data_IF_225074059233
#
_entry.id   IF_225074059233
#
_cell.length_a   1.000
_cell.length_b   1.000
_cell.length_c   1.000
_cell.angle_alpha   90.00
_cell.angle_beta   90.00
_cell.angle_gamma   90.00
#
_symmetry.space_group_name_H-M   'P 1'
#
loop_
_entity.id
_entity.type
_entity.pdbx_description
1 polymer ?
#
# COMPACT_ATOMS: atom_id res chain seq x y z
N UNK A 1 -39.62 -21.31 -0.45
CA UNK A 1 -39.25 -19.76 -0.01
C UNK A 1 -38.23 -20.06 0.12
N UNK A 2 -36.66 -19.73 -0.47
CA UNK A 2 -35.62 -20.02 0.34
C UNK A 2 -35.09 -19.10 1.35
N UNK A 3 -35.16 -19.27 2.31
CA UNK A 3 -34.49 -18.42 3.68
C UNK A 3 -33.08 -18.18 3.45
N UNK A 4 -33.31 -16.38 3.50
CA UNK A 4 -32.63 -16.15 3.29
C UNK A 4 -31.15 -16.24 4.88
N UNK A 5 -30.36 -16.31 4.83
CA UNK A 5 -29.55 -16.65 5.88
C UNK A 5 -28.83 -15.73 6.72
N UNK A 6 -30.00 -15.55 7.78
CA UNK A 6 -29.36 -14.17 8.34
C UNK A 6 -27.82 -14.13 8.87
N UNK A 7 -26.75 -15.47 8.94
CA UNK A 7 -25.81 -15.32 9.19
C UNK A 7 -25.07 -14.61 8.57
N UNK A 8 -25.55 -14.21 7.24
CA UNK A 8 -24.58 -13.32 6.09
C UNK A 8 -24.98 -11.83 6.11
N UNK A 9 -25.61 -11.55 7.36
CA UNK A 9 -25.67 -10.23 6.90
C UNK A 9 -24.66 -9.56 8.23
N UNK A 10 -23.57 -9.43 7.64
CA UNK A 10 -22.74 -8.43 8.07
C UNK A 10 -23.23 -6.72 8.20
N UNK A 11 -22.98 -6.28 9.44
CA UNK A 11 -23.64 -4.98 10.21
C UNK A 11 -22.60 -4.06 9.47
N UNK A 12 -23.51 -2.79 9.45
CA UNK A 12 -23.37 -1.69 8.18
C UNK A 12 -21.71 -1.35 8.78
N UNK A 13 -21.50 -1.22 10.04
CA UNK A 13 -20.09 -0.87 10.76
C UNK A 13 -18.81 -1.81 10.37
N UNK A 14 -18.97 -3.45 10.32
CA UNK A 14 -18.15 -4.34 9.82
C UNK A 14 -17.95 -4.13 8.25
N UNK A 15 -19.10 -3.77 7.51
CA UNK A 15 -18.89 -3.83 5.92
C UNK A 15 -17.39 -2.67 6.03
N UNK A 16 -17.88 -1.34 6.82
CA UNK A 16 -17.33 -0.14 6.29
C UNK A 16 -15.66 -0.66 6.95
N UNK A 17 -15.75 -0.93 8.07
CA UNK A 17 -14.45 -2.03 8.41
C UNK A 17 -13.87 -2.54 7.47
N UNK A 18 -14.44 -3.36 6.85
CA UNK A 18 -13.84 -4.35 6.06
C UNK A 18 -13.18 -3.75 4.69
N UNK A 19 -14.23 -2.46 4.26
CA UNK A 19 -13.46 -1.51 3.05
C UNK A 19 -12.53 -0.70 3.19
N UNK A 20 -12.23 -0.31 4.54
CA UNK A 20 -11.15 0.60 5.03
C UNK A 20 -9.81 -0.41 4.97
N UNK A 21 -9.86 -1.73 5.61
CA UNK A 21 -8.53 -2.77 5.57
C UNK A 21 -8.35 -2.74 3.98
N UNK A 22 -9.05 -3.35 3.19
CA UNK A 22 -9.43 -3.52 1.77
C UNK A 22 -8.49 -2.39 1.10
N UNK A 23 -8.91 -0.95 1.43
CA UNK A 23 -8.10 0.08 1.11
C UNK A 23 -7.10 0.29 1.41
N UNK A 24 -6.63 0.05 2.64
CA UNK A 24 -5.17 0.33 3.39
C UNK A 24 -4.54 -1.28 2.80
N UNK A 25 -5.15 -1.82 2.46
CA UNK A 25 -4.16 -3.16 2.30
C UNK A 25 -4.02 -2.78 0.51
N UNK A 26 -4.77 -2.34 -0.19
CA UNK A 26 -4.13 -1.52 -1.86
C UNK A 26 -3.48 -0.45 -1.94
N UNK A 27 -3.37 0.36 -0.87
CA UNK A 27 -3.02 0.89 -0.98
C UNK A 27 -1.12 1.09 0.15
N UNK A 28 -1.44 -0.13 0.72
CA UNK A 28 0.57 -0.89 0.92
C UNK A 28 0.76 -1.71 -0.06
N UNK A 29 0.27 -2.08 -0.86
CA UNK A 29 0.73 -3.10 -2.22
C UNK A 29 1.26 -2.02 -3.51
N UNK A 30 0.46 -0.40 -3.22
CA UNK A 30 0.90 0.38 -3.89
C UNK A 30 2.18 0.54 -3.98
N UNK A 31 2.42 1.15 -2.72
CA UNK A 31 3.91 1.50 -1.77
C UNK A 31 4.45 0.92 -1.97
N UNK A 32 4.80 -0.61 -1.87
CA UNK A 32 5.81 -1.49 -2.08
C UNK A 32 5.81 -1.83 -3.56
N UNK A 33 5.01 -1.47 -4.27
CA UNK A 33 5.21 -1.68 -5.79
C UNK A 33 5.89 -0.46 -6.40
N UNK A 34 5.56 0.46 -5.62
CA UNK A 34 6.75 1.47 -6.06
C UNK A 34 8.07 1.92 -5.45
N UNK A 35 7.95 0.53 -4.69
CA UNK A 35 9.49 0.79 -3.81
C UNK A 35 10.04 0.24 -4.34
N UNK A 36 10.03 -1.21 -4.57
CA UNK A 36 10.47 -2.19 -5.76
C UNK A 36 10.44 -1.69 -7.45
N UNK A 37 9.75 -0.88 -7.87
CA UNK A 37 10.18 -0.75 -9.60
C UNK A 37 11.11 0.45 -9.07
N UNK A 38 11.35 1.21 -7.67
CA UNK A 38 12.97 2.22 -7.51
C UNK A 38 13.96 1.73 -7.12
N UNK A 39 14.19 0.46 -6.67
CA UNK A 39 15.18 -0.03 -5.82
C UNK A 39 16.43 0.43 -6.64
N UNK A 40 16.14 -0.13 -7.85
CA UNK A 40 17.23 0.61 -8.27
C UNK A 40 18.22 1.73 -8.50
N UNK A 41 17.58 2.38 -8.10
CA UNK A 41 18.23 3.98 -7.73
C UNK A 41 18.95 3.95 -6.85
N UNK A 42 18.33 3.62 -5.38
CA UNK A 42 19.54 3.35 -4.73
C UNK A 42 20.67 2.92 -5.02
N UNK A 43 20.50 1.67 -5.23
CA UNK A 43 21.52 0.60 -5.47
C UNK A 43 22.53 1.26 -6.37
N UNK A 44 22.32 2.10 -7.59
CA UNK A 44 22.94 2.85 -8.30
C UNK A 44 23.34 3.92 -7.37
N UNK A 45 23.12 4.67 -6.70
CA UNK A 45 23.65 5.83 -5.80
C UNK A 45 24.44 5.08 -5.15
N UNK A 46 24.33 3.36 -4.34
CA UNK A 46 25.61 2.83 -3.52
C UNK A 46 27.01 2.68 -4.14
N UNK A 47 26.59 2.21 -5.63
CA UNK A 47 27.67 1.81 -6.19
C UNK A 47 28.23 2.87 -7.03
N UNK A 48 27.62 3.76 -7.28
CA UNK A 48 28.15 4.98 -8.31
C UNK A 48 28.12 6.16 -7.69
N UNK A 49 28.00 6.66 -6.50
CA UNK A 49 27.62 8.16 -5.91
C UNK A 49 26.57 9.34 -6.62
N UNK A 50 26.29 8.72 -7.95
CA UNK A 50 25.19 9.35 -8.97
C UNK A 50 23.81 9.06 -7.94
N UNK A 51 23.65 10.51 -7.16
CA UNK A 51 22.22 10.69 -6.28
C UNK A 51 21.08 10.69 -7.17
N UNK A 52 19.84 9.79 -6.00
CA UNK A 52 18.40 9.68 -6.64
C UNK A 52 17.84 10.60 -6.70
N UNK A 53 17.26 10.73 -8.12
CA UNK A 53 16.27 11.71 -8.64
C UNK A 53 15.47 12.33 -7.42
N UNK A 54 15.11 13.89 -6.79
CA UNK A 54 14.76 14.13 -5.51
C UNK A 54 13.33 13.75 -5.46
N UNK A 55 12.03 13.83 -6.47
CA UNK A 55 11.23 13.38 -6.97
C UNK A 55 10.95 11.75 -6.74
N UNK A 56 11.80 10.88 -6.67
CA UNK A 56 11.65 9.93 -6.23
C UNK A 56 12.17 9.37 -5.24
N UNK A 57 13.35 10.01 -4.34
CA UNK A 57 13.33 10.02 -3.14
C UNK A 57 12.28 10.16 -2.34
N UNK A 58 11.84 11.28 -2.44
CA UNK A 58 10.65 11.96 -1.70
C UNK A 58 9.42 11.49 -1.72
N UNK A 59 8.84 10.99 -3.07
CA UNK A 59 8.52 9.66 -3.08
C UNK A 59 8.06 8.07 -2.29
N UNK A 60 9.69 7.68 -2.29
CA UNK A 60 10.24 6.26 -1.79
C UNK A 60 9.96 6.93 -0.27
N UNK A 61 10.01 8.09 0.36
CA UNK A 61 10.26 8.30 1.85
C UNK A 61 8.33 8.12 2.07
N UNK A 62 7.41 8.97 1.38
CA UNK A 62 6.08 9.13 1.63
C UNK A 62 5.53 7.73 1.39
N UNK A 63 6.03 6.81 0.35
CA UNK A 63 5.48 5.31 0.14
C UNK A 63 5.85 4.43 1.95
N UNK A 64 6.90 4.74 2.63
CA UNK A 64 7.83 4.04 3.15
C UNK A 64 6.35 4.55 5.10
N UNK A 65 6.40 5.76 4.82
CA UNK A 65 5.30 6.22 5.53
C UNK A 65 3.46 5.51 5.67
N UNK A 66 3.28 5.23 4.33
CA UNK A 66 2.33 4.34 3.99
C UNK A 66 2.00 3.49 4.16
N UNK A 67 2.86 2.81 4.90
CA UNK A 67 3.06 1.18 4.79
C UNK A 67 2.45 0.90 6.32
N UNK A 68 1.81 0.61 6.65
CA UNK A 68 1.30 -0.19 8.10
C UNK A 68 0.77 -1.52 8.16
N UNK A 69 0.65 -1.99 9.73
CA UNK A 69 0.83 -3.32 9.51
C UNK A 69 -0.98 -3.54 10.23
#
# INVERSE_FOLDING_TARGET
MSNIDMSLLISEEETQSLASQQKQMQTNAEARAYLESTDWYVLREAETGVSVPIDIRAKRASCRDTIVS
#
